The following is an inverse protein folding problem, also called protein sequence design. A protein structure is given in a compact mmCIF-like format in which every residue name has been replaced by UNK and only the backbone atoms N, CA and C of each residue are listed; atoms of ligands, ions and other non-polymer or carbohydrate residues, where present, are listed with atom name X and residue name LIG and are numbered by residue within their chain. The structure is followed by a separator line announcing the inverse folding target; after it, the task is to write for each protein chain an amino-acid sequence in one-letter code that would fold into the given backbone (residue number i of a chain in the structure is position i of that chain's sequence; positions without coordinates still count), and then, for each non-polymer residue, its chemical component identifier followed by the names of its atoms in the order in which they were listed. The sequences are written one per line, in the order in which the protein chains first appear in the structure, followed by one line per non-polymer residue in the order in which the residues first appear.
data_IF_018642806566
#
_entry.id   IF_018642806566
#
_cell.length_a   1.000
_cell.length_b   1.000
_cell.length_c   1.000
_cell.angle_alpha   90.00
_cell.angle_beta   90.00
_cell.angle_gamma   90.00
#
_symmetry.space_group_name_H-M   'P 1'
#
loop_
_entity.id
_entity.type
_entity.pdbx_description
1 polymer ?
#
# COMPACT_ATOMS: atom_id res chain seq x y z
N UNK A 1 2.22 7.55 2.46
CA UNK A 1 2.60 6.52 1.20
C UNK A 1 1.17 5.37 1.68
N UNK A 2 1.16 4.69 1.04
CA UNK A 2 -0.34 4.05 1.15
C UNK A 2 0.06 2.10 0.79
N UNK A 3 -0.57 1.60 1.33
CA UNK A 3 -0.18 0.09 1.96
C UNK A 3 -1.28 -0.92 1.74
N UNK A 4 -1.08 -1.62 0.19
CA UNK A 4 -1.66 -3.10 0.60
C UNK A 4 -1.24 -3.90 1.27
N UNK A 5 -2.29 -5.04 1.82
CA UNK A 5 -2.02 -6.30 2.13
C UNK A 5 -1.18 -7.20 1.67
N UNK A 6 -2.44 -7.77 0.35
CA UNK A 6 -2.40 -8.95 0.14
C UNK A 6 -1.22 -8.54 -1.27
N UNK A 7 -0.34 -9.94 -1.49
CA UNK A 7 0.42 -9.42 -2.98
C UNK A 7 1.48 -8.81 -2.12
N UNK A 8 1.63 -7.64 -1.21
CA UNK A 8 2.43 -6.62 -1.09
C UNK A 8 3.18 -7.37 0.69
N UNK A 9 2.45 -7.35 1.42
CA UNK A 9 2.99 -7.24 2.58
C UNK A 9 2.60 -9.11 3.21
N UNK A 10 1.43 -9.47 2.55
CA UNK A 10 1.53 -10.62 2.65
C UNK A 10 1.37 -11.65 1.32
N UNK A 11 2.31 -12.17 0.78
CA UNK A 11 2.88 -12.70 -0.85
C UNK A 11 1.91 -13.94 -0.44
N UNK A 12 1.86 -14.04 -1.90
CA UNK A 12 0.71 -15.02 -2.25
C UNK A 12 1.96 -16.20 -2.82
N UNK A 13 3.11 -15.99 -3.25
CA UNK A 13 4.41 -17.15 -3.13
C UNK A 13 4.65 -17.99 -2.42
N UNK A 14 5.69 -18.96 -2.04
CA UNK A 14 6.24 -19.68 -1.26
C UNK A 14 6.96 -18.67 -0.28
N UNK A 15 6.71 -18.56 0.99
CA UNK A 15 7.18 -17.50 1.88
C UNK A 15 8.81 -17.86 1.98
N UNK A 16 9.81 -16.80 2.15
CA UNK A 16 11.16 -17.42 2.39
C UNK A 16 11.24 -17.48 4.09
N UNK A 17 12.40 -17.57 4.56
CA UNK A 17 12.27 -17.92 6.11
C UNK A 17 12.01 -17.06 7.15
N UNK A 18 11.87 -15.81 6.66
CA UNK A 18 11.79 -14.13 7.42
C UNK A 18 10.42 -14.50 7.53
N UNK A 19 9.61 -15.03 6.97
CA UNK A 19 7.92 -14.76 7.06
C UNK A 19 7.76 -15.65 7.80
N UNK A 20 6.54 -15.03 8.87
CA UNK A 20 5.59 -16.31 10.27
C UNK A 20 4.27 -16.42 9.46
N UNK A 21 3.83 -17.56 9.80
CA UNK A 21 2.53 -17.61 9.05
C UNK A 21 2.04 -17.23 10.23
N UNK A 22 0.52 -16.81 10.19
CA UNK A 22 -0.32 -16.34 11.30
C UNK A 22 -1.93 -16.74 10.78
N UNK A 23 -2.74 -17.34 11.36
CA UNK A 23 -4.25 -17.55 11.40
C UNK A 23 -4.95 -16.65 11.78
N UNK A 24 -5.67 -15.83 11.17
CA UNK A 24 -6.37 -14.58 11.66
C UNK A 24 -8.12 -15.03 10.76
N UNK A 25 -8.84 -14.21 12.14
CA UNK A 25 -10.07 -14.69 11.54
C UNK A 25 -10.95 -13.35 11.41
N UNK A 26 -11.71 -13.29 10.24
CA UNK A 26 -12.36 -11.92 9.91
C UNK A 26 -13.36 -11.94 9.36
N UNK A 27 -14.78 -11.47 10.20
CA UNK A 27 -16.31 -11.63 9.80
C UNK A 27 -16.76 -13.16 9.69
N UNK A 28 -15.57 -13.89 10.83
CA UNK A 28 -16.59 -15.59 11.13
C UNK A 28 -15.44 -16.57 9.87
N UNK A 29 -14.27 -15.69 8.83
CA UNK A 29 -13.94 -16.74 7.89
C UNK A 29 -12.48 -16.96 8.29
N UNK A 30 -11.86 -17.63 8.46
CA UNK A 30 -10.65 -18.11 8.81
C UNK A 30 -9.35 -17.84 7.33
N UNK A 31 -8.51 -16.62 7.97
CA UNK A 31 -7.63 -16.59 6.83
C UNK A 31 -5.90 -17.05 7.01
N UNK A 32 -5.30 -17.17 6.20
CA UNK A 32 -3.56 -17.62 6.57
C UNK A 32 -2.81 -16.42 6.18
N UNK A 33 -2.17 -15.43 6.82
CA UNK A 33 -1.33 -14.44 6.29
C UNK A 33 -0.04 -14.50 6.38
N UNK A 34 1.38 -14.40 5.20
CA UNK A 34 2.56 -14.86 5.77
C UNK A 34 3.31 -13.72 6.02
N UNK A 35 3.77 -13.42 7.08
CA UNK A 35 3.76 -11.83 7.30
C UNK A 35 5.18 -11.46 7.89
N UNK A 36 6.20 -10.41 6.92
CA UNK A 36 7.39 -10.58 7.60
C UNK A 36 7.49 -9.25 8.90
N UNK A 37 8.44 -9.90 9.76
CA UNK A 37 8.35 -8.96 11.15
C UNK A 37 8.97 -7.63 10.81
N UNK A 38 9.51 -7.77 10.18
CA UNK A 38 10.93 -6.72 9.68
C UNK A 38 10.48 -5.38 8.86
N UNK A 39 9.22 -6.02 8.13
CA UNK A 39 8.90 -4.85 7.01
C UNK A 39 7.86 -4.05 7.91
N UNK A 40 7.29 -3.70 9.10
CA UNK A 40 6.91 -2.60 9.75
C UNK A 40 8.23 -1.40 10.14
N UNK A 41 9.12 -2.29 10.46
CA UNK A 41 10.56 -1.02 10.88
C UNK A 41 10.83 -0.49 9.68
N UNK A 42 11.12 -0.95 8.75
CA UNK A 42 11.56 -0.24 7.13
C UNK A 42 11.07 0.36 7.25
N UNK A 43 9.31 0.54 6.99
CA UNK A 43 7.92 1.51 6.76
C UNK A 43 8.25 2.45 7.48
N UNK A 44 8.79 2.38 8.95
CA UNK A 44 8.44 3.45 9.78
C UNK A 44 10.10 4.25 9.46
N UNK A 45 10.60 3.44 9.36
CA UNK A 45 11.93 4.63 9.53
C UNK A 45 11.69 5.23 8.16
N UNK A 46 11.35 4.59 6.86
CA UNK A 46 11.16 5.71 5.58
C UNK A 46 10.38 6.49 5.97
N UNK A 47 8.78 6.20 6.66
CA UNK A 47 8.01 7.33 6.90
C UNK A 47 8.58 8.46 7.76
N UNK A 48 9.41 8.57 8.79
CA UNK A 48 10.25 8.96 9.74
C UNK A 48 11.25 9.80 8.80
N UNK A 49 12.07 9.40 7.87
CA UNK A 49 13.27 9.78 6.79
C UNK A 49 12.58 10.92 6.19
N UNK A 50 10.93 10.22 5.50
CA UNK A 50 10.75 11.29 4.20
C UNK A 50 9.48 12.50 4.83
N UNK A 51 8.96 12.20 6.12
CA UNK A 51 8.21 12.84 6.88
C UNK A 51 6.85 13.08 6.54
N UNK A 52 6.77 11.36 6.03
CA UNK A 52 5.64 10.61 5.09
C UNK A 52 4.47 10.04 6.36
N UNK A 53 2.97 10.14 6.07
CA UNK A 53 2.23 9.25 6.56
C UNK A 53 2.13 7.49 6.14
N UNK A 54 2.25 6.99 6.97
CA UNK A 54 1.21 5.73 6.42
C UNK A 54 -0.21 5.30 6.48
N UNK A 55 -0.55 4.66 5.31
CA UNK A 55 -1.88 4.64 5.36
C UNK A 55 -2.74 3.08 4.81
N UNK A 56 -3.46 2.66 5.59
CA UNK A 56 -4.00 1.29 4.54
C UNK A 56 -4.99 1.51 3.66
N UNK A 57 -4.35 1.28 2.63
CA UNK A 57 -5.35 0.97 1.05
C UNK A 57 -5.65 -0.69 1.07
N UNK A 58 -6.28 -1.33 1.59
CA UNK A 58 -6.49 -2.56 1.26
C UNK A 58 -7.68 -2.67 1.66
N UNK A 59 -8.08 -4.38 1.16
CA UNK A 59 -9.55 -4.72 1.41
C UNK A 59 -9.81 -5.08 2.69
N UNK A 60 -8.34 -5.52 3.93
CA UNK A 60 -8.75 -5.41 5.60
C UNK A 60 -9.52 -4.66 5.82
N UNK A 61 -9.64 -3.31 5.54
CA UNK A 61 -10.01 -1.98 6.48
C UNK A 61 -9.05 -1.94 7.52
N UNK A 62 -10.14 -1.95 8.36
CA UNK A 62 -9.71 -1.57 10.11
C UNK A 62 -9.54 -3.57 10.77
N UNK A 63 -9.59 -4.76 9.83
CA UNK A 63 -8.93 -5.72 10.28
C UNK A 63 -7.33 -5.40 9.97
N UNK A 64 -7.05 -4.57 9.16
CA UNK A 64 -5.33 -4.94 9.00
C UNK A 64 -4.91 -3.80 10.72
N UNK A 65 -5.53 -2.95 11.22
CA UNK A 65 -4.91 -2.69 12.18
C UNK A 65 -5.07 -3.79 13.72
N UNK A 66 -5.98 -4.94 13.22
CA UNK A 66 -6.06 -5.62 14.18
C UNK A 66 -5.26 -6.91 14.04
N UNK A 67 -5.38 -7.42 12.89
CA UNK A 67 -4.48 -8.70 12.13
C UNK A 67 -3.13 -8.08 11.84
N UNK A 68 -3.12 -7.42 11.07
CA UNK A 68 -1.78 -6.99 10.29
C UNK A 68 -0.65 -5.99 11.18
N UNK A 69 -0.91 -5.20 11.18
CA UNK A 69 0.01 -4.22 11.63
C UNK A 69 1.12 -4.85 13.05
N UNK A 70 0.13 -4.89 14.37
CA UNK A 70 1.17 -5.84 15.37
C UNK A 70 2.31 -7.06 15.14
N UNK A 71 1.69 -7.30 13.98
CA UNK A 71 2.55 -8.61 13.26
C UNK A 71 4.55 -7.82 12.74
N UNK A 72 3.73 -7.14 12.11
CA UNK A 72 5.01 -6.35 12.05
C UNK A 72 5.49 -5.29 12.57
N UNK A 73 4.74 -4.65 13.84
CA UNK A 73 5.62 -3.72 14.77
C UNK A 73 4.73 -2.11 13.63
N UNK A 74 3.78 -2.28 13.12
CA UNK A 74 3.19 -0.93 12.97
C UNK A 74 2.43 -0.70 14.21
N UNK A 75 1.96 0.46 14.12
CA UNK A 75 0.98 1.47 14.98
C UNK A 75 -0.45 1.19 14.21
N UNK A 76 -1.37 1.73 15.05
CA UNK A 76 -2.85 1.70 14.38
C UNK A 76 -2.25 2.77 12.88
N UNK A 77 -2.54 2.55 12.10
CA UNK A 77 -2.73 3.59 10.90
C UNK A 77 -4.49 3.86 10.40
N UNK A 78 -4.24 5.34 9.85
CA UNK A 78 -5.53 5.18 9.10
C UNK A 78 -6.02 4.11 7.64
N UNK A 79 -7.01 4.13 7.66
CA UNK A 79 -7.91 3.13 6.35
C UNK A 79 -8.46 4.20 5.46
N UNK A 80 -8.43 4.00 4.23
CA UNK A 80 -8.90 4.42 3.05
C UNK A 80 -10.72 3.35 3.06
N UNK A 81 -11.24 4.57 3.40
CA UNK A 81 -12.72 3.43 3.08
C UNK A 81 -13.44 3.37 1.46
N UNK A 82 -13.55 1.78 1.43
CA UNK A 82 -13.67 1.20 0.16
C UNK A 82 -15.01 0.79 -0.03
N UNK A 83 -15.58 1.39 0.13
CA UNK A 83 -17.32 1.34 0.00
C UNK A 83 -17.44 0.26 -1.55
N UNK A 84 -18.48 -0.45 -1.81
CA UNK A 84 -18.61 -0.93 -3.38
C UNK A 84 -19.05 -0.32 -3.93
N UNK A 85 -18.08 -0.02 -5.23
CA UNK A 85 -18.52 0.48 -6.39
C UNK A 85 -18.49 -0.84 -7.80
N UNK A 86 -19.43 0.09 -8.30
CA UNK A 86 -19.24 -0.85 -9.28
C UNK A 86 -18.15 -1.15 -10.71
N UNK A 87 -17.92 -1.83 -11.47
CA UNK A 87 -16.77 -2.73 -11.99
C UNK A 87 -16.39 -1.28 -12.65
N UNK A 88 -15.10 -1.03 -12.84
CA UNK A 88 -14.66 0.02 -13.90
C UNK A 88 -15.44 -0.11 -15.24
N UNK A 89 -15.58 1.06 -15.96
CA UNK A 89 -15.55 0.81 -17.69
C UNK A 89 -14.41 1.00 -18.14
N UNK A 90 -13.36 1.36 -17.61
CA UNK A 90 -11.42 1.81 -18.34
C UNK A 90 -10.48 0.73 -17.64
N UNK A 91 -10.85 0.00 -16.61
CA UNK A 91 -10.18 -0.91 -16.24
C UNK A 91 -8.98 -0.53 -15.26
N UNK A 92 -9.26 0.21 -14.40
CA UNK A 92 -8.61 0.82 -13.45
C UNK A 92 -9.32 0.04 -12.38
N UNK A 93 -8.65 -0.44 -11.28
CA UNK A 93 -8.57 -1.51 -10.02
C UNK A 93 -9.95 -0.88 -9.55
N UNK A 94 -10.32 -1.24 -8.34
CA UNK A 94 -11.74 -0.76 -8.10
C UNK A 94 -11.33 0.32 -6.51
N UNK A 95 -9.81 -0.16 -5.99
CA UNK A 95 -9.46 0.40 -4.93
C UNK A 95 -8.92 2.13 -5.73
N UNK A 96 -8.51 2.30 -7.12
CA UNK A 96 -8.45 3.56 -7.49
C UNK A 96 -8.93 4.74 -7.00
N UNK A 97 -10.18 4.82 -7.64
CA UNK A 97 -10.92 5.60 -7.07
C UNK A 97 -10.93 6.35 -5.75
N UNK A 98 -11.26 5.45 -4.82
CA UNK A 98 -11.07 5.37 -3.46
C UNK A 98 -9.76 6.20 -3.00
N UNK A 99 -8.68 5.61 -3.56
CA UNK A 99 -7.04 6.03 -3.18
C UNK A 99 -7.24 7.72 -3.86
N UNK A 100 -7.67 8.27 -5.00
CA UNK A 100 -7.86 9.17 -5.65
C UNK A 100 -8.08 10.07 -4.81
N UNK A 101 -9.40 9.76 -4.34
CA UNK A 101 -10.37 10.73 -3.28
C UNK A 101 -9.59 10.87 -2.34
N UNK A 102 -9.12 10.06 -1.62
CA UNK A 102 -8.23 10.59 0.00
C UNK A 102 -7.30 10.60 -0.21
N UNK A 103 -6.33 10.75 -1.13
CA UNK A 103 -5.15 11.39 -1.31
C UNK A 103 -5.35 12.71 -1.93
N UNK A 104 -6.58 12.73 -2.75
CA UNK A 104 -6.69 14.52 -3.26
C UNK A 104 -5.36 15.04 -4.20
N UNK A 105 -4.89 16.13 -3.62
CA UNK A 105 -3.95 16.84 -4.27
C UNK A 105 -2.34 16.36 -3.69
N UNK A 106 -2.42 15.62 -2.37
CA UNK A 106 -1.09 15.26 -1.38
C UNK A 106 0.21 14.61 -2.79
N UNK A 107 1.02 14.39 -2.51
CA UNK A 107 1.97 13.50 -2.82
C UNK A 107 1.88 12.53 -2.50
N UNK A 108 1.85 11.30 -3.04
CA UNK A 108 1.94 10.14 -2.33
C UNK A 108 2.59 8.71 -3.08
N UNK A 109 3.02 7.82 -2.16
CA UNK A 109 3.53 6.29 -2.88
C UNK A 109 2.29 5.27 -2.75
N UNK A 110 2.07 4.57 -3.59
CA UNK A 110 0.80 3.81 -3.69
C UNK A 110 2.15 2.12 -3.71
N UNK A 111 1.93 1.38 -2.53
CA UNK A 111 2.73 0.17 -2.76
C UNK A 111 1.20 -1.02 -3.10
N UNK A 112 1.45 -1.55 -4.22
CA UNK A 112 0.09 -2.47 -4.31
C UNK A 112 0.62 -3.52 -5.39
N UNK A 113 -0.08 -4.87 -5.31
CA UNK A 113 0.51 -5.78 -6.19
C UNK A 113 -0.61 -5.81 -8.06
N UNK A 114 -2.00 -4.75 -7.71
CA UNK A 114 -2.95 -4.47 -8.29
C UNK A 114 -2.97 -3.06 -9.29
N UNK A 115 -1.72 -2.38 -9.15
CA UNK A 115 -1.69 -1.30 -10.09
C UNK A 115 -1.17 -1.42 -11.52
N UNK A 116 -1.46 -0.89 -12.52
CA UNK A 116 -1.15 -1.00 -13.74
C UNK A 116 -1.74 0.54 -14.59
N UNK A 117 -0.80 0.40 -15.85
CA UNK A 117 -1.23 1.66 -16.94
C UNK A 117 -2.89 2.39 -16.58
N UNK A 118 -3.84 1.22 -16.53
CA UNK A 118 -5.29 2.25 -16.02
C UNK A 118 -5.05 2.66 -15.00
N UNK A 119 -4.87 2.42 -13.69
CA UNK A 119 -4.82 3.42 -12.92
C UNK A 119 -4.07 3.96 -12.77
N UNK A 120 -2.63 4.44 -13.89
CA UNK A 120 -1.89 5.63 -13.71
C UNK A 120 -2.70 6.36 -14.47
N UNK A 121 -3.66 6.13 -15.85
CA UNK A 121 -4.22 7.15 -16.32
C UNK A 121 -5.75 7.67 -15.49
N UNK A 122 -5.64 6.71 -15.09
CA UNK A 122 -7.56 7.27 -14.46
C UNK A 122 -7.17 7.84 -13.31
N UNK A 123 -5.62 8.17 -12.34
CA UNK A 123 -5.14 9.10 -11.69
C UNK A 123 -4.99 10.27 -12.30
N UNK A 124 -3.97 10.36 -13.40
CA UNK A 124 -3.53 11.51 -14.06
C UNK A 124 -4.67 11.91 -14.87
N UNK A 125 -5.31 11.53 -15.84
CA UNK A 125 -5.85 12.10 -16.50
C UNK A 125 -7.54 12.60 -16.32
N UNK A 126 -7.73 11.40 -15.63
CA UNK A 126 -9.83 11.95 -14.49
C UNK A 126 -9.23 12.93 -13.92
N UNK A 127 -8.94 12.47 -12.89
CA UNK A 127 -8.33 13.18 -11.33
C UNK A 127 -7.53 13.81 -11.37
N UNK A 128 -6.93 14.48 -12.27
CA UNK A 128 -5.73 15.43 -12.44
C UNK A 128 -4.49 15.46 -11.60
N UNK A 129 -4.00 14.41 -11.13
CA UNK A 129 -3.19 14.32 -10.26
C UNK A 129 -1.74 13.73 -10.69
N UNK A 130 -1.19 14.91 -10.51
CA UNK A 130 0.74 14.75 -11.13
C UNK A 130 2.11 14.39 -10.10
N UNK A 131 1.38 14.01 -8.78
CA UNK A 131 2.27 13.73 -7.28
C UNK A 131 1.99 12.47 -7.01
N UNK A 132 2.29 11.58 -7.63
CA UNK A 132 2.26 10.18 -7.74
C UNK A 132 3.05 8.86 -7.63
N UNK A 133 3.88 8.16 -7.41
CA UNK A 133 4.21 6.84 -7.64
C UNK A 133 3.19 5.61 -7.37
N UNK A 134 3.29 5.01 -8.97
CA UNK A 134 2.59 3.36 -8.18
C UNK A 134 3.95 2.63 -8.20
N UNK A 135 3.75 2.24 -7.23
CA UNK A 135 5.25 0.75 -6.96
C UNK A 135 4.22 -0.63 -6.99
N UNK A 136 4.15 -0.93 -8.42
CA UNK A 136 3.94 -2.43 -8.46
C UNK A 136 4.75 -3.88 -7.77
N UNK A 137 4.04 -4.12 -6.92
CA UNK A 137 4.74 -5.30 -5.80
C UNK A 137 4.54 -6.80 -6.60
N UNK A 138 5.38 -7.38 -7.07
CA UNK A 138 4.69 -8.64 -7.55
C UNK A 138 5.04 -10.01 -6.69
N UNK A 139 3.13 -10.42 -6.76
CA UNK A 139 2.49 -10.86 -5.79
C UNK A 139 3.28 -12.32 -5.25
N UNK A 140 3.99 -13.07 -6.05
CA UNK A 140 4.82 -14.22 -5.66
C UNK A 140 6.05 -13.80 -4.53
N UNK A 141 7.06 -12.56 -4.37
CA UNK A 141 7.50 -12.18 -3.67
C UNK A 141 7.33 -10.95 -2.41
N UNK A 142 6.56 -10.30 -2.50
CA UNK A 142 6.25 -9.20 -1.56
C UNK A 142 7.09 -8.28 -1.49
N UNK A 143 6.30 -7.36 -0.76
CA UNK A 143 7.52 -6.46 -0.47
C UNK A 143 8.72 -6.25 -0.24
N UNK A 144 9.77 -5.56 -0.93
CA UNK A 144 11.20 -5.86 -0.82
C UNK A 144 12.07 -4.48 -0.66
N UNK A 145 13.07 -4.54 -0.42
CA UNK A 145 14.23 -3.01 0.16
C UNK A 145 14.08 -2.31 -1.08
N UNK A 146 13.97 -2.62 -2.16
CA UNK A 146 14.27 -1.97 -3.74
C UNK A 146 12.74 -1.21 -3.84
N UNK A 147 11.69 -2.13 -3.25
CA UNK A 147 10.28 -1.26 -3.51
C UNK A 147 10.54 0.50 -2.43
N UNK A 148 10.97 -0.12 -1.13
CA UNK A 148 10.85 0.72 -0.09
C UNK A 148 12.21 2.06 -0.82
N UNK A 149 13.15 1.67 -1.33
CA UNK A 149 14.26 2.41 -1.64
C UNK A 149 13.33 3.03 -3.29
N UNK A 150 12.93 2.66 -3.69
CA UNK A 150 12.26 3.34 -4.74
C UNK A 150 11.06 5.04 -4.47
N UNK A 151 10.58 4.61 -3.43
CA UNK A 151 9.78 4.80 -2.78
C UNK A 151 10.41 6.40 -1.97
N UNK A 152 12.03 5.76 -1.43
CA UNK A 152 12.57 7.30 -0.63
C UNK A 152 12.85 8.16 -1.53
N UNK A 153 13.52 7.41 -2.80
CA UNK A 153 14.33 8.04 -4.14
C UNK A 153 13.19 9.23 -4.26
N UNK A 154 11.81 9.24 -4.47
CA UNK A 154 10.95 8.98 -5.33
C UNK A 154 10.22 10.71 -4.22
N UNK A 155 10.06 10.01 -2.44
CA UNK A 155 9.71 11.26 -2.00
C UNK A 155 10.61 12.27 -1.05
N UNK A 156 11.77 11.92 -1.70
CA UNK A 156 12.91 13.14 -1.26
C UNK A 156 13.18 13.68 -2.74
N UNK A 157 13.23 13.70 -3.57
CA UNK A 157 12.54 14.61 -5.03
C UNK A 157 11.82 15.62 -4.94
N UNK A 158 10.80 14.67 -4.70
CA UNK A 158 9.52 15.21 -4.85
C UNK A 158 9.42 17.05 -3.51
N UNK A 159 10.34 16.30 -2.43
CA UNK A 159 9.91 17.21 -1.28
C UNK A 159 10.94 18.24 -1.79
N UNK A 160 12.06 18.25 -2.62
CA UNK A 160 12.79 19.29 -3.06
C UNK A 160 12.01 20.52 -4.23
N UNK A 161 11.19 19.90 -5.17
CA UNK A 161 10.52 20.66 -5.77
C UNK A 161 9.32 21.86 -5.00
N UNK A 162 8.75 21.35 -4.09
CA UNK A 162 7.84 22.43 -3.60
C UNK A 162 8.16 23.73 -2.66
N UNK A 163 9.82 23.67 -2.79
CA UNK A 163 10.40 24.76 -2.23
C UNK A 163 10.76 25.77 -2.65
N UNK A 164 10.63 26.04 -4.08
CA UNK A 164 10.86 27.20 -4.76
C UNK A 164 9.79 28.32 -4.98
#
# INVERSE_FOLDING_TARGET
MLLDVDGVLNPMGRPTPDYRRYRCTVGGEVYTVHLNPRHGRGLLDLAIATGSELVWATTWEQHANEWIAPRIGLPSLPVIPLPPEPPSEHGEMFKTPHVAAYAGRRPFVWFDDQVWAEDEDYLRVRQGLTDFLLIHVDPMRGLTRRHLGMAEEWLTLTGFSQGS
#
